data_IF_170568108247
#
_entry.id   IF_170568108247
#
_cell.length_a   1.000
_cell.length_b   1.000
_cell.length_c   1.000
_cell.angle_alpha   90.00
_cell.angle_beta   90.00
_cell.angle_gamma   90.00
#
_symmetry.space_group_name_H-M   'P 1'
#
loop_
_entity.id
_entity.type
_entity.pdbx_description
1 polymer ?
#
# COMPACT_ATOMS: atom_id res chain seq x y z
N UNK A 1 15.13 13.11 -10.43
CA UNK A 1 16.07 12.66 -9.55
C UNK A 1 16.38 11.26 -10.36
N UNK A 2 17.36 10.77 -10.10
CA UNK A 2 17.62 9.83 -10.84
C UNK A 2 17.16 8.12 -10.27
N UNK A 3 17.94 8.06 -9.01
CA UNK A 3 17.86 7.63 -8.21
C UNK A 3 17.98 7.78 -6.18
N UNK A 4 16.90 7.16 -6.11
CA UNK A 4 16.83 7.25 -4.35
C UNK A 4 16.77 5.67 -3.97
N UNK A 5 17.53 5.42 -2.71
CA UNK A 5 17.75 4.12 -1.99
C UNK A 5 17.38 4.59 -0.70
N UNK A 6 16.87 3.71 -0.14
CA UNK A 6 16.22 3.17 1.11
C UNK A 6 16.23 1.92 1.54
N UNK A 7 17.09 2.32 2.62
CA UNK A 7 17.51 0.91 3.39
C UNK A 7 17.30 1.16 4.55
N UNK A 8 16.72 -0.09 5.28
CA UNK A 8 16.33 -0.29 6.36
C UNK A 8 15.01 0.29 6.37
N UNK A 9 13.97 0.44 5.56
CA UNK A 9 12.88 1.04 5.65
C UNK A 9 12.05 0.11 6.52
N UNK A 10 11.29 0.60 7.64
CA UNK A 10 9.96 -0.30 8.53
C UNK A 10 8.91 0.53 7.75
N UNK A 11 8.12 -0.93 7.78
CA UNK A 11 6.50 -0.36 7.45
C UNK A 11 5.33 -1.17 8.30
N UNK A 12 4.52 -0.68 8.43
CA UNK A 12 3.30 -1.13 9.34
C UNK A 12 2.38 -1.44 9.00
N UNK A 13 1.53 -2.20 8.38
CA UNK A 13 0.15 -2.08 7.60
C UNK A 13 -0.59 -3.36 8.33
N UNK A 14 -1.78 -1.96 9.39
CA UNK A 14 -2.52 -2.45 9.70
C UNK A 14 -4.56 -2.06 9.74
N UNK A 15 -4.95 -3.86 9.58
CA UNK A 15 -6.59 -3.45 9.30
C UNK A 15 -7.36 -3.66 10.88
N UNK A 16 -7.44 -2.64 11.18
CA UNK A 16 -8.81 -2.40 12.53
C UNK A 16 -9.59 -3.47 12.16
N UNK A 17 -9.82 -3.33 13.57
CA UNK A 17 -11.04 -4.08 14.11
C UNK A 17 -12.79 -3.67 13.10
N UNK A 18 -12.83 -1.97 12.72
CA UNK A 18 -13.82 -1.65 11.80
C UNK A 18 -13.48 -1.34 10.42
N UNK A 19 -12.81 -2.27 9.77
CA UNK A 19 -12.05 -2.56 8.69
C UNK A 19 -11.23 -1.44 8.07
N UNK A 20 -11.14 -0.92 8.79
CA UNK A 20 -10.14 0.24 8.59
C UNK A 20 -8.59 0.25 8.06
N UNK A 21 -8.10 0.89 7.07
CA UNK A 21 -6.01 0.74 7.11
C UNK A 21 -5.63 1.92 7.44
N UNK A 22 -4.84 1.76 8.29
CA UNK A 22 -4.08 3.01 9.14
C UNK A 22 -3.33 3.72 8.33
N UNK A 23 -3.08 2.86 6.85
CA UNK A 23 -2.71 4.20 5.50
C UNK A 23 -3.32 5.10 5.08
N UNK A 24 -4.89 4.89 5.16
CA UNK A 24 -6.22 5.65 5.38
C UNK A 24 -5.98 6.91 6.21
N UNK A 25 -5.44 6.61 7.54
CA UNK A 25 -5.18 7.75 8.39
C UNK A 25 -4.24 8.49 8.29
N UNK A 26 -3.22 8.39 7.54
CA UNK A 26 -1.83 8.85 7.16
C UNK A 26 -1.84 9.79 6.13
N UNK A 27 -2.97 9.10 5.05
CA UNK A 27 -3.12 10.04 3.76
C UNK A 27 -4.00 11.38 4.30
N UNK A 28 -5.01 11.08 4.91
CA UNK A 28 -6.14 11.52 5.21
C UNK A 28 -5.83 13.05 6.41
N UNK A 29 -4.03 12.95 7.15
CA UNK A 29 -3.25 13.55 7.74
C UNK A 29 -2.21 14.04 7.25
N UNK A 30 -2.09 14.40 5.89
CA UNK A 30 -1.84 15.46 4.90
C UNK A 30 -2.02 16.61 5.65
N UNK A 31 -1.54 17.67 6.43
CA UNK A 31 -1.79 18.85 6.68
C UNK A 31 -2.81 19.60 5.71
N UNK A 32 -3.70 20.17 5.59
CA UNK A 32 -4.70 21.23 5.16
C UNK A 32 -3.71 22.32 5.43
N UNK A 33 -3.61 23.15 4.68
CA UNK A 33 -3.30 24.45 5.00
C UNK A 33 -3.50 25.14 5.78
N UNK A 34 -3.18 25.57 7.06
CA UNK A 34 -3.57 26.33 7.99
C UNK A 34 -4.33 27.57 7.58
N UNK A 35 -5.45 27.66 7.70
CA UNK A 35 -6.59 28.62 7.99
C UNK A 35 -6.59 29.11 9.38
N UNK A 36 -5.97 30.50 9.64
CA UNK A 36 -6.17 30.62 10.91
C UNK A 36 -7.55 31.48 11.20
N UNK A 37 -8.17 30.69 12.16
CA UNK A 37 -9.28 31.65 12.49
C UNK A 37 -9.88 32.98 12.20
N UNK A 38 -10.80 33.23 12.12
CA UNK A 38 -11.65 34.30 12.46
C UNK A 38 -13.50 34.28 11.73
N UNK A 39 -14.21 33.70 12.28
CA UNK A 39 -16.15 34.49 11.56
C UNK A 39 -16.39 35.94 12.28
N UNK A 40 -17.40 36.56 11.67
CA UNK A 40 -18.43 36.47 10.87
C UNK A 40 -18.84 37.90 10.45
N UNK A 41 -19.93 37.15 9.28
CA UNK A 41 -20.96 38.11 9.19
C UNK A 41 -20.79 38.24 7.58
N UNK A 42 -21.32 37.95 6.59
CA UNK A 42 -22.65 38.81 5.87
C UNK A 42 -22.16 39.51 5.06
N UNK A 43 -22.16 39.17 3.69
CA UNK A 43 -22.73 39.78 2.19
C UNK A 43 -22.38 39.06 0.64
N UNK A 44 -23.74 39.00 0.75
CA UNK A 44 -23.64 38.47 -0.99
C UNK A 44 -22.73 39.78 -2.14
N UNK A 45 -22.01 38.87 -2.68
CA UNK A 45 -21.96 39.91 -4.01
C UNK A 45 -21.27 38.31 -5.38
N UNK A 46 -21.70 38.06 -6.24
CA UNK A 46 -20.80 37.08 -7.11
C UNK A 46 -19.95 37.84 -7.90
N UNK A 47 -18.87 37.05 -7.68
CA UNK A 47 -17.31 37.14 -8.27
C UNK A 47 -16.93 36.72 -8.72
N UNK A 48 -17.01 35.82 -9.98
CA UNK A 48 -16.45 34.43 -10.84
C UNK A 48 -14.81 34.51 -10.45
N UNK A 49 -14.47 34.08 -9.20
CA UNK A 49 -13.07 33.80 -9.09
C UNK A 49 -12.89 32.59 -9.76
N UNK A 50 -11.99 32.71 -11.30
CA UNK A 50 -11.27 31.55 -11.80
C UNK A 50 -10.04 30.75 -10.53
N UNK A 51 -10.39 29.73 -10.40
CA UNK A 51 -9.29 29.20 -9.25
C UNK A 51 -8.43 28.93 -10.30
N UNK A 52 -7.23 29.76 -9.85
CA UNK A 52 -5.46 29.35 -10.25
C UNK A 52 -5.36 28.21 -9.76
N UNK A 53 -5.30 27.32 -10.25
CA UNK A 53 -5.04 25.92 -10.09
C UNK A 53 -3.36 26.27 -10.01
N UNK A 54 -3.34 25.97 -8.81
CA UNK A 54 -1.80 25.53 -7.87
C UNK A 54 -1.23 24.79 -9.25
N UNK A 55 -0.10 25.08 -9.30
CA UNK A 55 0.85 24.65 -10.18
C UNK A 55 0.94 23.32 -9.80
N UNK A 56 0.83 22.06 -10.82
CA UNK A 56 1.08 20.80 -9.93
C UNK A 56 1.96 20.62 -9.94
N UNK A 57 2.80 20.12 -8.56
CA UNK A 57 4.11 20.11 -8.20
C UNK A 57 4.46 18.51 -9.08
N UNK A 58 5.37 18.68 -10.16
CA UNK A 58 5.94 17.84 -10.88
C UNK A 58 7.05 16.98 -10.35
N UNK A 59 7.34 15.63 -9.87
CA UNK A 59 8.10 15.23 -9.94
C UNK A 59 8.58 13.60 -10.78
N UNK A 60 9.59 13.66 -10.72
CA UNK A 60 9.87 12.10 -11.65
C UNK A 60 10.88 11.60 -10.73
N UNK A 61 10.88 10.48 -10.47
CA UNK A 61 12.18 9.94 -10.12
C UNK A 61 12.14 8.49 -11.04
N UNK A 62 13.37 8.14 -11.61
CA UNK A 62 13.42 6.93 -12.32
C UNK A 62 13.46 5.83 -11.92
N UNK A 63 14.51 5.96 -10.27
CA UNK A 63 13.99 4.85 -9.65
C UNK A 63 14.59 4.92 -8.06
N UNK A 64 13.72 4.31 -7.10
CA UNK A 64 13.41 4.09 -6.15
C UNK A 64 14.03 2.35 -5.77
N UNK A 65 14.78 2.52 -5.08
CA UNK A 65 15.74 1.07 -4.17
C UNK A 65 15.55 0.94 -3.13
N UNK A 66 15.07 0.02 -2.70
CA UNK A 66 14.66 -0.62 -1.24
C UNK A 66 15.77 -1.93 -0.85
N UNK A 67 16.59 -1.78 0.12
CA UNK A 67 16.69 -2.69 0.61
C UNK A 67 17.00 -2.75 2.22
N UNK A 68 17.22 -3.88 2.56
CA UNK A 68 17.05 -4.48 3.64
C UNK A 68 15.68 -3.83 4.70
N UNK A 69 14.50 -3.80 3.69
CA UNK A 69 13.07 -3.45 4.36
C UNK A 69 12.52 -4.31 5.19
N UNK A 70 11.54 -4.40 5.83
CA UNK A 70 11.03 -4.57 6.71
C UNK A 70 9.51 -4.14 6.66
N UNK A 71 8.22 -5.11 6.89
CA UNK A 71 7.08 -4.76 6.82
C UNK A 71 6.16 -5.73 7.83
N UNK A 72 5.59 -5.23 8.60
CA UNK A 72 4.93 -5.70 9.44
C UNK A 72 3.27 -5.92 9.07
N UNK A 73 2.53 -6.96 8.80
CA UNK A 73 1.33 -6.79 8.62
C UNK A 73 0.54 -7.40 9.81
N UNK A 74 -0.97 -6.52 10.32
CA UNK A 74 -1.81 -6.96 11.15
C UNK A 74 -3.10 -6.84 10.74
N UNK A 75 -3.93 -7.98 10.64
CA UNK A 75 -5.41 -8.06 10.60
C UNK A 75 -5.86 -8.26 12.23
N UNK A 76 -6.84 -6.93 12.56
CA UNK A 76 -7.10 -7.27 13.67
C UNK A 76 -8.49 -6.91 13.85
N UNK A 77 -8.63 -7.37 12.30
CA UNK A 77 -10.55 -7.56 12.44
C UNK A 77 -11.41 -8.93 12.47
N UNK A 78 -10.46 -9.69 12.95
CA UNK A 78 -10.48 -11.07 12.71
C UNK A 78 -10.86 -11.04 14.41
N UNK A 79 -11.21 -12.50 14.20
CA UNK A 79 -11.62 -12.85 16.10
C UNK A 79 -10.48 -13.44 16.33
N UNK A 80 -9.19 -14.12 15.80
CA UNK A 80 -7.92 -14.39 16.45
C UNK A 80 -7.33 -13.25 15.66
N UNK A 81 -6.06 -12.07 16.19
CA UNK A 81 -5.09 -11.53 15.57
C UNK A 81 -4.81 -12.39 14.58
N UNK A 82 -4.56 -11.95 13.12
CA UNK A 82 -3.39 -12.22 12.16
C UNK A 82 -2.62 -11.32 12.70
N UNK A 83 -0.90 -11.57 12.58
CA UNK A 83 0.03 -10.89 12.11
C UNK A 83 0.83 -11.13 11.40
N UNK A 84 1.76 -10.99 10.63
CA UNK A 84 2.56 -11.60 9.85
C UNK A 84 4.50 -10.53 9.63
N UNK A 85 5.51 -10.75 9.07
CA UNK A 85 6.20 -10.21 9.25
C UNK A 85 7.09 -10.63 7.89
N UNK A 86 7.35 -9.55 6.92
CA UNK A 86 7.90 -9.58 5.46
C UNK A 86 9.13 -8.73 5.80
N UNK A 87 10.66 -9.40 6.25
CA UNK A 87 11.54 -8.77 6.48
C UNK A 87 12.81 -9.64 5.02
N UNK A 88 14.02 -8.79 5.19
CA UNK A 88 14.57 -8.76 4.09
C UNK A 88 14.36 -8.12 2.90
N UNK A 89 13.16 -7.42 2.79
CA UNK A 89 12.56 -6.94 1.83
C UNK A 89 13.13 -6.35 0.75
N UNK A 90 13.75 -6.45 -0.05
CA UNK A 90 14.37 -5.67 -1.76
C UNK A 90 13.54 -5.41 -2.74
N UNK A 91 14.31 -4.69 -3.49
CA UNK A 91 13.57 -4.33 -5.13
C UNK A 91 13.85 -2.78 -5.47
N UNK A 92 13.16 -2.52 -6.26
CA UNK A 92 12.81 -1.35 -7.18
C UNK A 92 11.24 -0.77 -7.48
N UNK A 93 11.23 0.43 -7.16
CA UNK A 93 10.74 1.15 -8.44
C UNK A 93 11.01 1.96 -9.18
N UNK A 94 10.48 1.56 -10.29
CA UNK A 94 10.92 2.29 -11.92
C UNK A 94 9.88 3.33 -12.27
N UNK A 95 10.02 4.37 -12.82
CA UNK A 95 9.27 5.81 -13.91
C UNK A 95 8.12 6.01 -13.06
N UNK A 96 8.48 6.23 -11.06
CA UNK A 96 7.70 7.14 -10.76
C UNK A 96 7.21 8.30 -10.95
N UNK A 97 6.28 8.90 -11.34
CA UNK A 97 6.20 10.33 -11.68
C UNK A 97 4.39 10.83 -11.13
N UNK A 98 4.32 11.93 -10.73
CA UNK A 98 3.23 12.40 -10.07
C UNK A 98 2.55 12.93 -11.38
N UNK A 99 2.62 12.69 -12.91
CA UNK A 99 2.10 12.81 -13.70
C UNK A 99 0.64 11.61 -14.01
N UNK A 100 -0.15 12.62 -14.25
CA UNK A 100 -1.52 11.30 -13.99
C UNK A 100 -1.57 10.60 -15.33
N UNK A 101 -1.89 9.23 -14.90
CA UNK A 101 -1.61 7.76 -15.62
C UNK A 101 -0.17 7.38 -16.05
N UNK A 102 0.88 8.10 -15.01
CA UNK A 102 2.29 7.44 -14.95
C UNK A 102 2.40 6.13 -14.60
N UNK A 103 2.65 4.85 -15.13
CA UNK A 103 2.89 3.75 -14.30
C UNK A 103 4.36 3.52 -14.19
N UNK A 104 4.32 3.15 -12.91
CA UNK A 104 5.66 2.98 -12.04
C UNK A 104 5.74 0.89 -12.11
N UNK A 105 6.98 0.85 -12.62
CA UNK A 105 7.44 -0.89 -12.46
C UNK A 105 7.68 -1.20 -11.18
N UNK A 106 7.42 -2.05 -10.50
CA UNK A 106 8.05 -2.75 -9.47
C UNK A 106 8.33 -4.09 -9.27
N UNK A 107 9.45 -4.63 -8.47
CA UNK A 107 10.29 -5.51 -8.21
C UNK A 107 10.38 -6.02 -7.05
N UNK A 108 9.86 -6.59 -6.09
CA UNK A 108 9.97 -6.63 -4.83
C UNK A 108 10.07 -8.06 -4.63
N UNK A 109 10.80 -8.68 -3.59
CA UNK A 109 11.48 -9.68 -3.45
C UNK A 109 11.67 -9.58 -1.30
N UNK A 110 10.86 -10.48 -0.74
CA UNK A 110 11.07 -10.64 0.44
C UNK A 110 10.86 -11.69 1.09
N UNK A 111 11.02 -11.82 2.55
CA UNK A 111 10.95 -13.39 3.51
C UNK A 111 9.79 -13.06 4.20
N UNK A 112 9.07 -14.34 3.95
CA UNK A 112 7.73 -14.28 4.88
C UNK A 112 7.95 -15.11 6.12
N UNK A 113 8.00 -14.32 7.58
CA UNK A 113 8.66 -14.83 9.14
C UNK A 113 9.86 -15.75 8.65
N UNK A 114 10.15 -16.83 9.15
CA UNK A 114 11.15 -17.50 8.95
C UNK A 114 11.44 -18.98 8.07
N UNK A 115 10.73 -18.71 7.03
CA UNK A 115 10.77 -19.78 5.60
C UNK A 115 10.03 -19.32 4.70
N UNK A 116 9.03 -18.54 4.53
CA UNK A 116 8.12 -18.11 3.60
C UNK A 116 9.24 -16.89 2.62
N UNK A 117 8.44 -17.32 1.57
CA UNK A 117 9.36 -16.50 0.21
C UNK A 117 7.90 -14.97 0.05
N UNK A 118 7.94 -14.25 -0.18
CA UNK A 118 6.85 -13.42 -1.31
C UNK A 118 8.14 -12.57 -1.98
N UNK A 119 6.84 -12.63 -3.10
CA UNK A 119 7.74 -11.45 -4.79
C UNK A 119 6.42 -10.86 -5.58
N UNK A 120 6.67 -9.23 -5.55
CA UNK A 120 5.93 -9.12 -5.75
C UNK A 120 7.01 -8.28 -7.29
N UNK A 121 5.90 -8.16 -8.54
CA UNK A 121 6.28 -8.02 -9.69
C UNK A 121 4.91 -7.29 -10.75
N UNK A 122 5.21 -6.08 -11.20
CA UNK A 122 4.06 -5.74 -12.06
C UNK A 122 4.17 -3.73 -12.41
N UNK A 123 3.05 -3.28 -12.54
CA UNK A 123 2.60 -1.65 -12.93
C UNK A 123 1.65 -1.77 -11.92
N UNK A 124 1.76 -0.41 -11.58
CA UNK A 124 0.84 0.78 -10.71
C UNK A 124 0.98 2.36 -11.13
N UNK A 125 -0.01 2.40 -11.04
CA UNK A 125 -0.13 4.08 -10.83
C UNK A 125 -0.40 3.99 -9.25
N UNK A 126 0.93 4.90 -9.05
CA UNK A 126 1.45 4.75 -7.52
C UNK A 126 0.85 5.87 -6.65
N UNK A 127 0.41 6.82 -7.61
CA UNK A 127 -0.24 8.17 -6.83
C UNK A 127 -2.10 8.16 -7.19
N UNK A 128 -2.66 7.05 -7.96
CA UNK A 128 -4.33 6.50 -8.21
C UNK A 128 -4.23 5.46 -8.61
N UNK A 129 -4.13 4.05 -6.83
CA UNK A 129 -3.63 2.64 -7.41
C UNK A 129 -5.36 2.03 -8.05
N UNK A 130 -6.02 2.93 -7.83
CA UNK A 130 -7.77 2.66 -8.19
C UNK A 130 -7.68 2.76 -9.96
N UNK A 131 -6.87 3.73 -10.47
CA UNK A 131 -6.91 3.79 -11.77
C UNK A 131 -6.26 2.64 -12.57
N UNK A 132 -5.29 2.33 -12.16
CA UNK A 132 -4.19 1.18 -12.95
C UNK A 132 -3.27 0.75 -11.74
N UNK A 133 -3.66 -0.88 -11.53
CA UNK A 133 -2.72 -1.70 -11.10
C UNK A 133 -2.90 -3.09 -11.91
N UNK A 134 -1.33 -3.98 -12.33
CA UNK A 134 -1.44 -5.44 -12.43
C UNK A 134 -0.27 -5.83 -11.79
N UNK A 135 -0.83 -6.55 -10.93
CA UNK A 135 0.40 -6.65 -9.83
C UNK A 135 -0.07 -8.50 -9.56
N UNK A 136 1.25 -8.65 -10.06
CA UNK A 136 1.10 -10.41 -9.39
C UNK A 136 1.98 -10.42 -8.01
N UNK A 137 1.34 -11.33 -7.41
CA UNK A 137 2.34 -11.25 -5.98
C UNK A 137 2.58 -13.25 -6.27
N UNK A 138 3.18 -13.37 -5.95
CA UNK A 138 3.71 -15.00 -5.51
C UNK A 138 4.16 -15.11 -4.05
N UNK A 139 3.68 -15.90 -3.04
CA UNK A 139 4.04 -16.48 -1.77
C UNK A 139 4.88 -17.82 -2.51
N UNK A 140 5.39 -18.50 -1.94
CA UNK A 140 6.25 -19.62 -1.38
C UNK A 140 6.61 -20.40 0.17
N UNK A 141 6.84 -21.43 0.35
CA UNK A 141 6.53 -22.11 1.25
C UNK A 141 5.66 -20.76 3.04
N UNK A 142 4.83 -20.61 2.87
CA UNK A 142 4.71 -20.11 4.05
C UNK A 142 4.06 -21.13 5.23
N UNK A 143 4.21 -20.72 6.51
CA UNK A 143 3.68 -21.66 7.50
C UNK A 143 1.74 -21.41 7.44
N UNK A 144 1.46 -22.55 7.14
CA UNK A 144 -0.19 -22.75 7.11
C UNK A 144 -0.64 -22.46 8.42
N UNK A 145 -0.15 -23.03 9.55
CA UNK A 145 -0.77 -22.74 10.88
C UNK A 145 -0.58 -21.51 11.23
N UNK A 146 0.01 -20.41 10.59
CA UNK A 146 -0.40 -19.00 10.89
C UNK A 146 -1.41 -18.47 10.21
N UNK A 147 -1.93 -18.88 9.55
CA UNK A 147 -3.40 -18.40 8.75
C UNK A 147 -4.64 -19.26 9.49
N UNK A 148 -4.35 -20.02 10.91
CA UNK A 148 -5.31 -20.14 12.00
C UNK A 148 -6.61 -18.89 11.93
N UNK A 149 -6.34 -18.02 12.55
CA UNK A 149 -6.91 -16.76 12.76
C UNK A 149 -8.04 -17.02 11.59
N UNK A 150 -7.36 -16.89 10.13
CA UNK A 150 -8.47 -16.68 9.18
C UNK A 150 -9.14 -18.15 9.29
N UNK A 151 -8.90 -19.65 9.25
CA UNK A 151 -9.89 -20.52 8.91
C UNK A 151 -10.20 -20.36 10.41
N UNK A 152 -10.18 -20.08 11.45
CA UNK A 152 -11.30 -20.64 12.82
C UNK A 152 -12.30 -19.38 12.59
N UNK A 153 -11.90 -17.71 12.09
CA UNK A 153 -13.02 -17.37 11.24
C UNK A 153 -13.96 -17.40 10.51
N UNK A 154 -13.36 -18.02 9.30
CA UNK A 154 -14.44 -18.14 8.19
C UNK A 154 -14.87 -19.93 8.13
N UNK A 155 -13.99 -20.91 8.48
CA UNK A 155 -14.08 -21.80 8.52
C UNK A 155 -14.25 -23.05 10.07
N UNK A 156 -14.21 -22.26 11.00
CA UNK A 156 -14.65 -22.88 12.44
C UNK A 156 -13.36 -24.09 12.66
N UNK A 157 -11.99 -24.04 12.08
CA UNK A 157 -10.55 -24.94 12.25
C UNK A 157 -10.05 -24.19 12.30
N UNK A 158 -9.16 -25.21 13.01
CA UNK A 158 -7.31 -24.99 12.69
C UNK A 158 -6.78 -25.26 12.14
N UNK A 159 -5.96 -24.80 11.39
CA UNK A 159 -4.76 -25.49 10.92
C UNK A 159 -3.50 -25.89 11.83
N UNK A 160 -3.04 -27.31 12.02
CA UNK A 160 -2.16 -27.51 12.48
C UNK A 160 -0.61 -27.71 12.15
N UNK A 161 -0.80 -27.83 10.31
CA UNK A 161 0.34 -27.55 10.21
C UNK A 161 0.55 -27.40 8.49
N UNK A 162 1.76 -27.56 7.80
CA UNK A 162 1.42 -27.18 6.22
C UNK A 162 2.36 -26.23 5.82
N UNK A 163 2.82 -26.28 4.75
CA UNK A 163 3.28 -24.97 3.73
C UNK A 163 2.50 -24.91 2.78
N UNK A 164 2.07 -23.63 2.29
CA UNK A 164 1.18 -22.82 1.07
C UNK A 164 2.00 -21.83 0.19
N UNK A 165 2.11 -22.25 -1.32
CA UNK A 165 2.27 -21.65 -1.99
C UNK A 165 0.93 -20.92 -3.04
N UNK A 166 0.62 -19.85 -3.07
CA UNK A 166 -0.05 -19.05 -3.84
C UNK A 166 0.59 -17.84 -5.13
N UNK A 167 -0.08 -18.34 -6.04
CA UNK A 167 0.39 -17.15 -6.60
C UNK A 167 -1.07 -16.44 -6.70
N UNK A 168 -0.57 -14.98 -6.67
CA UNK A 168 -2.17 -14.20 -7.10
C UNK A 168 -1.93 -13.13 -8.18
N UNK A 169 -3.01 -12.92 -9.10
CA UNK A 169 -2.39 -11.88 -9.46
C UNK A 169 -3.92 -10.22 -9.48
N UNK A 170 -3.54 -9.42 -9.29
CA UNK A 170 -4.00 -8.00 -9.43
C UNK A 170 -4.97 -7.51 -10.24
N UNK A 171 -5.42 -7.25 -11.05
CA UNK A 171 -5.61 -6.52 -11.84
C UNK A 171 -7.00 -5.67 -12.21
N UNK A 172 -6.57 -3.91 -11.52
CA UNK A 172 -7.43 -2.92 -12.02
C UNK A 172 -7.33 -1.91 -12.93
N UNK A 173 -8.33 -1.59 -13.85
CA UNK A 173 -8.10 -1.13 -14.85
C UNK A 173 -9.57 -0.22 -14.66
N UNK A 174 -9.39 1.19 -14.96
CA UNK A 174 -10.58 2.37 -14.94
C UNK A 174 -11.40 1.78 -13.68
N UNK A 175 -10.79 2.18 -12.10
CA UNK A 175 -11.40 1.57 -11.36
C UNK A 175 -12.08 0.00 -11.08
N UNK A 176 -11.92 -0.78 -11.99
CA UNK A 176 -12.73 -2.15 -11.74
C UNK A 176 -11.54 -3.26 -11.72
N UNK A 177 -12.32 -4.09 -10.91
CA UNK A 177 -11.39 -5.26 -10.44
C UNK A 177 -11.57 -6.46 -11.63
N UNK A 178 -10.50 -6.74 -12.70
CA UNK A 178 -10.78 -7.33 -13.70
C UNK A 178 -9.91 -9.11 -13.09
#
# INVERSE_FOLDING_TARGET
IDELRLDSLGAKLVIYQDKTINLKKILKSAPAPADGVAKPAAAKTAATAEAKASPAFRMTIARVRVEHGELDFADLSLALPFGTRIHDFKGAFNGISTQSGALAELELDGRVDEYGLARAVGQIDLFDPTAFMDIKVVFRNVEMSRLTPYTATFAGRKIDSGKLSLDLEYKIQDRQLA
#
